data_IF_678935187056
#
_entry.id   IF_678935187056
#
_cell.length_a   1.000
_cell.length_b   1.000
_cell.length_c   1.000
_cell.angle_alpha   90.00
_cell.angle_beta   90.00
_cell.angle_gamma   90.00
#
_symmetry.space_group_name_H-M   'P 1'
#
loop_
_entity.id
_entity.type
_entity.pdbx_description
1 polymer ?
#
# COMPACT_ATOMS: atom_id res chain seq x y z
N UNK A 1 -0.26 -1.98 -51.74
CA UNK A 1 -1.87 -1.01 -52.44
C UNK A 1 -1.91 -1.26 -53.68
N UNK A 2 -1.37 -0.15 -54.33
CA UNK A 2 -1.13 0.50 -55.72
C UNK A 2 -0.83 -1.10 -56.69
N UNK A 3 0.36 -2.37 -56.05
CA UNK A 3 0.48 -3.37 -56.71
C UNK A 3 -0.45 -3.88 -56.88
N UNK A 4 -1.83 -4.22 -56.28
CA UNK A 4 -2.70 -5.43 -56.44
C UNK A 4 -3.70 -4.92 -57.28
N UNK A 5 -3.79 -3.45 -57.78
CA UNK A 5 -4.29 -2.58 -58.41
C UNK A 5 -4.20 -2.69 -60.54
N UNK A 6 -2.56 -2.68 -60.16
CA UNK A 6 -2.19 -2.12 -61.31
C UNK A 6 -1.82 -3.33 -62.16
N UNK A 7 -2.23 -4.95 -61.83
CA UNK A 7 -2.39 -6.25 -62.29
C UNK A 7 -3.26 -6.31 -63.88
N UNK A 8 -4.72 -4.93 -64.32
CA UNK A 8 -5.44 -4.73 -65.07
C UNK A 8 -4.46 -3.58 -65.96
N UNK A 9 -3.71 -3.38 -66.78
CA UNK A 9 -3.67 -2.52 -67.70
C UNK A 9 -4.69 -1.63 -68.23
N UNK A 10 -5.10 -1.13 -67.66
CA UNK A 10 -6.18 0.00 -68.08
C UNK A 10 -4.87 1.58 -67.71
N UNK A 11 -4.54 1.44 -68.98
CA UNK A 11 -4.03 2.90 -69.50
C UNK A 11 -5.23 3.95 -69.02
N UNK A 12 -4.97 5.39 -69.24
CA UNK A 12 -5.36 6.13 -69.20
C UNK A 12 -6.00 7.00 -67.93
N UNK A 13 -6.99 8.11 -67.71
CA UNK A 13 -7.50 8.49 -66.55
C UNK A 13 -8.27 8.10 -65.90
N UNK A 14 -8.55 6.78 -66.02
CA UNK A 14 -9.10 5.73 -65.14
C UNK A 14 -8.40 4.98 -63.97
N UNK A 15 -6.82 4.91 -64.59
CA UNK A 15 -5.86 4.52 -63.71
C UNK A 15 -5.30 5.17 -62.75
N UNK A 16 -4.95 6.59 -63.43
CA UNK A 16 -4.84 7.65 -62.19
C UNK A 16 -5.68 7.80 -61.31
N UNK A 17 -7.07 8.00 -61.58
CA UNK A 17 -8.20 7.96 -60.61
C UNK A 17 -8.22 6.87 -59.68
N UNK A 18 -7.75 5.75 -59.94
CA UNK A 18 -7.49 4.45 -59.13
C UNK A 18 -6.54 4.36 -58.19
N UNK A 19 -5.23 5.13 -58.97
CA UNK A 19 -4.02 5.06 -57.85
C UNK A 19 -4.08 6.15 -56.97
N UNK A 20 -4.86 7.20 -57.26
CA UNK A 20 -4.89 8.37 -56.32
C UNK A 20 -5.86 7.76 -55.32
N UNK A 21 -7.35 7.49 -55.27
CA UNK A 21 -8.29 6.74 -54.58
C UNK A 21 -7.32 5.41 -53.49
N UNK A 22 -6.84 4.83 -54.19
CA UNK A 22 -5.55 4.37 -53.22
C UNK A 22 -4.75 4.42 -52.53
N UNK A 23 -4.10 5.50 -52.91
CA UNK A 23 -3.32 6.36 -51.76
C UNK A 23 -4.27 7.04 -51.00
N UNK A 24 -5.05 7.56 -51.18
CA UNK A 24 -6.15 8.22 -50.29
C UNK A 24 -6.71 7.16 -48.99
N UNK A 25 -7.38 6.02 -49.78
CA UNK A 25 -8.03 5.24 -49.12
C UNK A 25 -6.82 4.82 -47.68
N UNK A 26 -5.40 4.39 -47.70
CA UNK A 26 -4.38 3.93 -47.64
C UNK A 26 -4.06 4.90 -46.35
N UNK A 27 -3.87 6.71 -46.80
CA UNK A 27 -3.33 6.98 -46.06
C UNK A 27 -4.46 7.65 -45.02
N UNK A 28 -5.57 7.63 -45.25
CA UNK A 28 -6.79 8.65 -44.70
C UNK A 28 -7.15 6.89 -43.66
N UNK A 29 -7.14 6.06 -44.12
CA UNK A 29 -8.03 4.83 -43.54
C UNK A 29 -7.46 3.95 -43.15
N UNK A 30 -6.66 3.10 -43.77
CA UNK A 30 -5.74 2.28 -43.52
C UNK A 30 -4.72 2.26 -42.06
N UNK A 31 -3.72 3.17 -42.79
CA UNK A 31 -2.68 3.46 -42.03
C UNK A 31 -3.08 4.07 -40.86
N UNK A 32 -3.92 5.06 -40.92
CA UNK A 32 -4.52 5.28 -39.21
C UNK A 32 -4.97 4.03 -38.32
N UNK A 33 -5.46 3.36 -39.25
CA UNK A 33 -6.29 1.95 -38.47
C UNK A 33 -5.26 1.21 -38.03
N UNK A 34 -4.76 1.02 -38.58
CA UNK A 34 -3.59 0.15 -38.64
C UNK A 34 -2.49 0.13 -37.43
N UNK A 35 -2.30 1.81 -37.25
CA UNK A 35 -1.24 1.97 -36.20
C UNK A 35 -1.73 2.47 -35.05
N UNK A 36 -3.35 2.93 -34.77
CA UNK A 36 -4.23 2.72 -33.52
C UNK A 36 -4.29 1.35 -33.31
N UNK A 37 -4.46 0.22 -34.24
CA UNK A 37 -4.49 -1.40 -33.40
C UNK A 37 -3.51 -2.03 -32.81
N UNK A 38 -2.10 -1.30 -33.86
CA UNK A 38 -0.73 -1.95 -33.33
C UNK A 38 -0.77 -1.21 -31.92
N UNK A 39 -0.81 -0.18 -31.63
CA UNK A 39 -0.60 0.79 -30.98
C UNK A 39 -1.68 0.20 -29.38
N UNK A 40 -2.78 -0.32 -29.73
CA UNK A 40 -3.88 -0.48 -28.78
C UNK A 40 -2.93 -1.90 -28.29
N UNK A 41 -2.88 -3.10 -29.02
CA UNK A 41 -1.96 -4.21 -28.73
C UNK A 41 -0.95 -3.95 -27.84
N UNK A 42 0.20 -3.48 -28.62
CA UNK A 42 1.54 -2.77 -27.50
C UNK A 42 1.14 -1.99 -25.76
N UNK A 43 -0.59 -1.71 -26.00
CA UNK A 43 -0.46 -1.12 -25.04
C UNK A 43 -1.56 -1.53 -23.51
N UNK A 44 -1.64 -3.10 -24.57
CA UNK A 44 -2.78 -4.27 -23.80
C UNK A 44 -1.35 -4.74 -22.99
N UNK A 45 -0.54 -5.53 -24.06
CA UNK A 45 0.28 -6.22 -23.81
C UNK A 45 1.28 -5.52 -22.29
N UNK A 46 1.36 -4.24 -22.32
CA UNK A 46 1.97 -3.48 -21.11
C UNK A 46 1.58 -3.17 -20.26
N UNK A 47 0.40 -2.68 -20.28
CA UNK A 47 -0.60 -3.23 -18.89
C UNK A 47 -0.62 -4.14 -18.41
N UNK A 48 -0.52 -6.17 -18.90
CA UNK A 48 -1.00 -7.02 -18.63
C UNK A 48 0.73 -7.03 -17.51
N UNK A 49 1.54 -6.74 -18.21
CA UNK A 49 2.53 -7.17 -18.23
C UNK A 49 3.19 -5.65 -16.63
N UNK A 50 2.93 -5.09 -16.61
CA UNK A 50 2.70 -4.23 -15.30
C UNK A 50 1.89 -4.55 -14.28
N UNK A 51 0.43 -5.19 -14.96
CA UNK A 51 -0.34 -5.61 -13.86
C UNK A 51 -0.03 -6.84 -12.87
N UNK A 52 0.82 -7.35 -13.43
CA UNK A 52 1.58 -8.62 -12.93
C UNK A 52 2.82 -8.72 -11.69
N UNK A 53 3.63 -7.33 -12.31
CA UNK A 53 4.12 -6.89 -11.30
C UNK A 53 3.93 -6.30 -9.84
N UNK A 54 2.59 -5.57 -10.48
CA UNK A 54 1.81 -5.07 -9.36
C UNK A 54 1.37 -5.73 -8.54
N UNK A 55 0.88 -7.05 -9.09
CA UNK A 55 0.40 -8.16 -8.20
C UNK A 55 1.70 -9.02 -7.51
N UNK A 56 2.85 -9.04 -7.95
CA UNK A 56 3.70 -9.40 -7.73
C UNK A 56 4.49 -8.70 -6.08
N UNK A 57 4.48 -7.33 -6.22
CA UNK A 57 4.89 -6.42 -5.42
C UNK A 57 3.80 -6.29 -3.96
N UNK A 58 2.43 -6.70 -4.60
CA UNK A 58 1.58 -6.77 -3.30
C UNK A 58 1.69 -8.05 -2.20
N UNK A 59 2.04 -9.21 -3.21
CA UNK A 59 2.12 -10.52 -2.50
C UNK A 59 3.45 -10.38 -1.34
N UNK A 60 4.35 -9.57 -1.99
CA UNK A 60 5.70 -9.43 -1.20
C UNK A 60 5.24 -8.75 0.11
N UNK A 61 3.96 -7.49 0.10
CA UNK A 61 3.92 -6.89 1.33
C UNK A 61 2.74 -7.54 2.12
N UNK A 62 2.13 -8.04 1.41
CA UNK A 62 1.07 -8.84 2.75
C UNK A 62 1.62 -10.02 3.09
N UNK A 63 3.43 -10.91 2.65
CA UNK A 63 3.50 -12.20 3.13
C UNK A 63 4.94 -11.32 4.15
N UNK A 64 5.26 -10.64 4.21
CA UNK A 64 5.97 -10.06 5.35
C UNK A 64 6.02 -10.83 6.67
N UNK A 65 7.26 -11.47 7.13
CA UNK A 65 6.95 -11.79 8.41
C UNK A 65 6.53 -11.32 9.50
N UNK A 66 5.15 -11.94 10.10
CA UNK A 66 4.88 -11.23 10.98
C UNK A 66 5.97 -11.46 12.47
N UNK A 67 5.67 -10.03 13.43
CA UNK A 67 6.17 -10.23 14.37
C UNK A 67 5.13 -10.42 15.55
N UNK A 68 4.94 -11.34 15.63
CA UNK A 68 3.82 -12.11 16.69
C UNK A 68 3.86 -11.72 18.23
N UNK A 69 3.04 -11.47 19.00
CA UNK A 69 3.72 -12.02 20.54
C UNK A 69 4.40 -11.19 21.13
N UNK A 70 4.47 -9.71 20.59
CA UNK A 70 4.93 -8.66 21.18
C UNK A 70 4.71 -7.41 21.52
N UNK A 71 4.59 -6.41 22.72
CA UNK A 71 4.02 -5.41 22.62
C UNK A 71 4.84 -4.27 21.56
N UNK A 72 3.92 -3.83 20.59
CA UNK A 72 4.68 -3.09 19.92
C UNK A 72 4.57 -1.70 19.82
N UNK A 73 5.33 -0.14 19.60
CA UNK A 73 4.89 1.14 19.63
C UNK A 73 4.73 1.59 18.41
N UNK A 74 3.86 1.75 17.73
CA UNK A 74 3.92 2.46 16.11
C UNK A 74 3.86 3.66 16.47
N UNK A 75 5.20 4.92 15.79
CA UNK A 75 5.09 5.92 15.50
C UNK A 75 4.84 6.14 13.93
N UNK A 76 3.92 7.32 13.89
CA UNK A 76 3.50 7.83 12.40
C UNK A 76 3.84 9.08 12.61
N UNK A 77 5.32 9.44 12.10
CA UNK A 77 6.21 10.54 11.54
C UNK A 77 4.80 11.66 10.96
N UNK A 78 5.49 13.07 11.25
CA UNK A 78 5.18 14.20 10.72
C UNK A 78 5.28 15.76 11.45
N UNK A 79 5.93 16.38 10.43
CA UNK A 79 6.44 17.20 10.58
C UNK A 79 5.29 18.63 11.84
N UNK A 80 4.54 19.02 10.98
CA UNK A 80 3.87 20.14 11.43
C UNK A 80 2.44 19.27 12.55
N UNK A 81 2.41 17.97 12.64
CA UNK A 81 0.85 17.61 13.46
C UNK A 81 1.65 16.73 14.57
N UNK A 82 3.09 16.84 14.56
CA UNK A 82 3.73 15.89 15.13
C UNK A 82 4.11 14.31 14.93
N UNK A 83 4.40 13.88 15.31
CA UNK A 83 4.93 12.15 15.83
C UNK A 83 3.61 11.85 16.20
N UNK A 84 2.27 10.75 15.91
CA UNK A 84 1.94 10.16 16.59
C UNK A 84 2.12 8.99 16.82
N UNK A 85 1.99 8.67 18.15
CA UNK A 85 2.82 7.30 19.02
C UNK A 85 1.23 6.58 19.67
N UNK A 86 0.90 5.39 19.14
CA UNK A 86 0.12 4.17 19.54
C UNK A 86 0.96 3.10 20.11
N UNK A 87 0.70 2.58 21.29
CA UNK A 87 1.03 1.12 21.94
C UNK A 87 -0.37 -0.01 21.72
N UNK A 88 0.22 -0.85 21.04
CA UNK A 88 -0.62 -1.84 21.56
C UNK A 88 -0.29 -3.10 22.04
N UNK A 89 -0.55 -3.70 22.56
CA UNK A 89 -0.47 -5.41 22.82
C UNK A 89 -0.33 -6.57 22.29
N UNK A 90 0.59 -7.65 22.50
CA UNK A 90 0.35 -8.47 21.61
C UNK A 90 -0.71 -9.12 21.00
N UNK A 91 -1.83 -9.27 21.03
CA UNK A 91 -3.29 -9.04 20.36
C UNK A 91 -4.05 -7.84 19.47
N UNK A 92 -3.11 -6.47 19.33
CA UNK A 92 -3.46 -5.72 18.74
C UNK A 92 -4.18 -4.71 19.38
N UNK A 93 -4.44 -4.90 20.72
CA UNK A 93 -4.75 -4.12 21.32
C UNK A 93 -4.71 -2.38 21.95
N UNK A 94 -5.44 -1.15 21.60
CA UNK A 94 -4.53 -0.37 21.78
C UNK A 94 -4.58 -0.03 23.28
N UNK A 95 -3.25 0.42 23.96
CA UNK A 95 -3.15 -0.20 25.59
C UNK A 95 -2.61 1.30 25.41
N UNK A 96 -2.05 2.71 24.75
CA UNK A 96 -1.76 3.79 25.70
C UNK A 96 -0.84 5.00 23.87
N UNK A 97 -1.78 6.16 23.84
CA UNK A 97 -1.29 6.87 22.97
C UNK A 97 -1.44 8.11 23.35
N UNK A 98 -0.42 8.69 22.16
CA UNK A 98 0.28 10.09 22.57
C UNK A 98 0.57 10.97 21.21
N UNK A 99 0.97 12.30 21.11
CA UNK A 99 1.50 13.10 20.02
C UNK A 99 2.86 13.84 20.47
N UNK A 100 3.82 13.33 20.10
CA UNK A 100 5.08 13.72 20.13
C UNK A 100 5.67 14.76 19.69
N UNK A 101 6.84 15.46 19.69
CA UNK A 101 7.35 16.76 18.67
C UNK A 101 8.86 16.12 18.60
N UNK A 102 9.29 14.81 18.07
CA UNK A 102 10.88 14.55 18.02
C UNK A 102 11.75 15.68 17.23
N UNK A 103 10.91 16.35 16.40
CA UNK A 103 12.10 17.32 15.59
C UNK A 103 12.44 18.54 15.96
N UNK A 104 13.98 19.03 15.89
CA UNK A 104 14.32 19.73 17.06
C UNK A 104 13.86 21.52 16.77
N UNK A 105 13.25 21.58 15.67
CA UNK A 105 12.70 22.65 15.08
C UNK A 105 11.65 23.29 16.12
N UNK A 106 11.05 22.75 16.77
CA UNK A 106 9.90 22.41 17.69
C UNK A 106 10.13 22.73 18.82
N UNK A 107 11.73 22.34 19.33
CA UNK A 107 12.70 22.44 20.28
C UNK A 107 11.64 22.18 21.64
N UNK A 108 10.75 20.40 21.81
CA UNK A 108 10.52 19.97 22.29
C UNK A 108 11.21 18.33 22.46
N UNK A 109 12.09 18.16 21.82
CA UNK A 109 12.90 16.61 21.82
C UNK A 109 13.15 16.08 23.05
N UNK A 110 13.45 17.07 24.30
CA UNK A 110 13.61 16.17 25.66
C UNK A 110 12.43 16.17 26.27
N UNK A 111 11.36 16.53 25.87
CA UNK A 111 10.18 16.43 26.08
C UNK A 111 9.52 14.93 25.78
N UNK A 112 9.54 14.77 24.60
CA UNK A 112 9.64 13.74 23.65
C UNK A 112 9.70 12.55 23.89
N UNK A 113 11.31 12.44 24.48
CA UNK A 113 12.17 11.48 24.86
C UNK A 113 11.49 10.77 25.93
N UNK A 114 11.05 12.12 27.34
CA UNK A 114 10.38 12.03 28.47
C UNK A 114 9.41 10.91 28.08
N UNK A 115 8.56 11.53 27.25
CA UNK A 115 7.38 10.46 27.04
C UNK A 115 7.47 9.46 26.78
N UNK A 116 8.08 9.48 25.10
CA UNK A 116 8.60 7.74 25.24
C UNK A 116 8.78 7.00 26.04
N UNK A 117 10.00 6.92 26.86
CA UNK A 117 10.50 6.58 27.40
C UNK A 117 9.55 6.21 29.04
N UNK A 118 8.69 6.93 29.27
CA UNK A 118 7.78 6.73 30.16
C UNK A 118 6.38 5.63 29.61
N UNK A 119 6.34 5.85 28.33
CA UNK A 119 5.48 4.67 27.61
C UNK A 119 5.28 3.34 27.61
N UNK A 120 6.63 3.41 27.04
CA UNK A 120 7.89 2.17 26.92
C UNK A 120 7.98 1.44 28.36
N UNK A 121 8.31 2.19 29.23
CA UNK A 121 8.23 1.25 30.62
C UNK A 121 6.75 0.84 31.22
N UNK A 122 6.06 1.61 30.87
CA UNK A 122 4.67 1.72 31.54
C UNK A 122 4.05 0.52 30.81
N UNK A 123 3.93 0.27 29.69
CA UNK A 123 3.12 -0.60 29.08
C UNK A 123 4.23 -2.18 28.68
N UNK A 124 5.43 -1.93 28.81
CA UNK A 124 6.64 -3.26 28.79
C UNK A 124 6.58 -3.22 27.50
N UNK A 125 6.75 -2.16 26.17
CA UNK A 125 7.56 -1.67 25.02
C UNK A 125 8.58 -2.68 24.67
N UNK A 126 8.44 -3.72 23.22
CA UNK A 126 9.69 -4.45 23.20
C UNK A 126 10.19 -4.19 21.70
N UNK A 127 9.08 -3.43 20.81
CA UNK A 127 9.41 -3.32 19.38
C UNK A 127 8.99 -2.01 19.10
N UNK A 128 9.70 -1.31 18.29
CA UNK A 128 9.02 -0.08 17.59
C UNK A 128 9.32 0.09 16.12
N UNK A 129 7.66 0.34 15.65
CA UNK A 129 7.42 0.46 14.50
C UNK A 129 7.61 1.87 13.76
N UNK A 130 8.15 2.58 13.08
CA UNK A 130 8.13 3.04 12.24
C UNK A 130 7.84 3.60 10.94
N UNK A 131 7.62 4.55 11.03
CA UNK A 131 6.71 4.84 9.18
C UNK A 131 7.97 5.41 8.24
N UNK A 132 7.74 4.91 6.96
CA UNK A 132 8.86 5.36 6.34
C UNK A 132 8.08 6.84 5.50
N UNK A 133 7.36 7.43 6.49
CA UNK A 133 6.44 8.87 5.49
C UNK A 133 8.00 10.25 5.58
N UNK A 134 6.98 10.91 5.59
CA UNK A 134 7.18 12.57 5.86
C UNK A 134 7.94 12.58 7.42
N UNK A 135 9.18 12.98 7.14
CA UNK A 135 9.97 13.16 8.75
C UNK A 135 10.09 11.62 9.62
N UNK A 136 10.59 10.94 8.59
CA UNK A 136 10.19 9.86 9.19
C UNK A 136 12.19 8.91 9.41
N UNK A 137 13.19 9.66 8.33
CA UNK A 137 14.06 9.50 8.97
C UNK A 137 14.43 10.19 10.45
N UNK A 138 14.29 11.51 10.83
CA UNK A 138 14.40 11.96 11.94
C UNK A 138 14.01 11.64 13.01
N UNK A 139 12.28 10.86 13.03
CA UNK A 139 11.94 10.03 13.65
C UNK A 139 12.64 8.68 14.08
N UNK A 140 13.38 8.01 13.12
CA UNK A 140 14.26 6.91 13.19
C UNK A 140 15.30 7.36 14.50
N UNK A 141 15.65 8.73 13.82
CA UNK A 141 17.53 8.91 14.81
C UNK A 141 17.15 9.11 16.04
N UNK A 142 15.68 9.83 16.06
CA UNK A 142 15.37 10.17 17.53
C UNK A 142 14.78 8.90 18.45
N UNK A 143 14.23 7.89 17.35
CA UNK A 143 13.88 6.40 18.24
C UNK A 143 14.91 5.83 18.53
N UNK A 144 16.53 5.27 17.63
CA UNK A 144 17.45 5.46 17.63
C UNK A 144 18.32 5.77 18.97
N UNK A 145 17.73 7.05 19.28
CA UNK A 145 18.74 7.73 20.79
C UNK A 145 17.93 7.11 21.77
N UNK A 146 16.33 7.10 21.82
CA UNK A 146 15.82 6.53 22.69
C UNK A 146 16.23 5.37 23.50
N UNK A 147 16.50 4.50 21.89
CA UNK A 147 16.82 3.17 22.51
C UNK A 147 18.24 2.76 23.32
N UNK A 148 19.02 3.67 22.83
CA UNK A 148 20.46 4.21 23.57
C UNK A 148 20.36 4.20 24.70
N UNK A 149 19.54 5.36 24.79
CA UNK A 149 19.40 6.23 26.33
C UNK A 149 18.74 4.96 27.38
N UNK A 150 18.16 4.60 27.22
CA UNK A 150 17.15 3.36 27.44
C UNK A 150 17.77 1.84 27.92
N UNK A 151 18.68 1.41 27.40
CA UNK A 151 19.91 0.33 27.14
C UNK A 151 20.78 1.10 28.32
N UNK A 152 21.47 1.95 28.62
CA UNK A 152 22.16 2.60 29.11
C UNK A 152 21.77 2.97 30.30
N UNK A 153 20.61 3.49 30.79
CA UNK A 153 19.63 3.93 31.73
C UNK A 153 18.86 2.66 32.88
N UNK A 154 18.25 1.81 32.00
CA UNK A 154 17.92 1.17 32.36
C UNK A 154 18.04 -0.64 31.92
N UNK A 155 18.53 -0.73 31.23
CA UNK A 155 19.59 -2.09 30.73
C UNK A 155 18.38 -2.80 29.83
N UNK A 156 17.36 -2.15 28.99
CA UNK A 156 16.50 -2.15 28.14
C UNK A 156 16.83 -2.06 26.85
N UNK A 157 16.47 -3.08 26.28
CA UNK A 157 17.22 -3.25 24.87
C UNK A 157 16.06 -3.40 23.96
N UNK A 158 15.50 -2.48 23.24
CA UNK A 158 14.71 -2.41 22.41
C UNK A 158 15.14 -2.45 21.07
N UNK A 159 14.15 -3.09 19.92
CA UNK A 159 14.69 -2.81 18.43
C UNK A 159 13.16 -2.15 18.06
N UNK A 160 13.99 -1.69 16.69
CA UNK A 160 12.85 -0.75 15.98
C UNK A 160 13.00 -1.28 14.43
N UNK A 161 11.83 -1.52 13.99
CA UNK A 161 11.93 -1.66 12.51
C UNK A 161 11.36 -0.69 11.81
N UNK A 162 11.94 0.08 10.63
CA UNK A 162 10.77 0.76 9.41
C UNK A 162 9.84 0.03 8.30
N UNK A 163 8.65 0.61 9.00
CA UNK A 163 7.35 0.05 8.46
C UNK A 163 6.27 0.98 7.07
N UNK A 164 6.81 0.51 6.49
CA UNK A 164 5.64 1.25 4.91
C UNK A 164 4.25 1.40 5.73
N UNK A 165 4.17 2.90 5.27
CA UNK A 165 2.92 3.58 6.04
C UNK A 165 1.93 4.19 4.47
N UNK A 166 2.37 3.24 3.45
CA UNK A 166 1.65 3.13 2.16
C UNK A 166 0.05 2.91 2.26
N UNK A 167 -1.33 3.62 2.11
CA UNK A 167 -2.07 3.12 2.44
C UNK A 167 -2.78 3.65 4.14
N UNK A 168 -1.88 4.03 5.12
CA UNK A 168 -2.34 3.97 6.88
C UNK A 168 -3.27 5.23 6.59
N UNK A 169 -3.15 6.61 5.59
CA UNK A 169 -4.03 7.70 5.51
C UNK A 169 -5.41 7.15 5.22
N UNK A 170 -5.12 6.16 4.04
CA UNK A 170 -6.71 5.77 3.33
C UNK A 170 -7.37 4.53 4.23
N UNK A 171 -6.33 4.02 5.04
CA UNK A 171 -7.68 3.25 5.99
C UNK A 171 -7.57 4.03 7.46
N UNK A 172 -7.15 4.91 7.67
CA UNK A 172 -7.48 6.10 8.97
C UNK A 172 -8.27 6.84 8.82
N UNK A 173 -8.36 6.85 7.93
CA UNK A 173 -9.81 8.00 6.93
C UNK A 173 -11.12 6.99 6.58
N UNK A 174 -10.99 5.99 6.82
CA UNK A 174 -12.32 4.81 6.53
C UNK A 174 -13.11 4.46 7.25
N UNK A 175 -14.07 4.09 7.27
CA UNK A 175 -15.70 3.75 7.67
C UNK A 175 -15.04 2.84 8.69
N UNK A 176 -14.11 1.79 8.54
CA UNK A 176 -13.78 0.57 8.99
C UNK A 176 -13.02 1.05 10.43
N UNK A 177 -12.33 2.19 10.17
CA UNK A 177 -11.15 2.29 10.79
C UNK A 177 -12.12 3.41 12.23
N UNK A 178 -13.01 4.42 11.43
CA UNK A 178 -14.04 4.80 12.71
C UNK A 178 -14.85 3.78 13.01
N UNK A 179 -14.80 2.81 12.99
CA UNK A 179 -15.87 1.78 13.85
C UNK A 179 -15.06 0.93 14.34
N UNK A 180 -13.42 0.64 14.14
CA UNK A 180 -12.73 -0.14 14.95
C UNK A 180 -12.45 1.27 16.07
N UNK A 181 -12.67 1.84 15.94
CA UNK A 181 -11.41 2.87 16.46
C UNK A 181 -12.37 4.34 16.96
N UNK A 182 -13.95 4.36 17.46
CA UNK A 182 -14.39 5.79 17.47
C UNK A 182 -13.97 6.58 18.78
N UNK A 183 -13.20 6.41 19.49
CA UNK A 183 -12.54 7.53 20.33
C UNK A 183 -11.33 7.77 19.68
N UNK A 184 -10.33 7.41 18.65
CA UNK A 184 -9.76 8.03 18.44
C UNK A 184 -9.80 9.20 17.15
N UNK A 185 -9.14 10.19 17.01
CA UNK A 185 -8.81 11.29 15.59
C UNK A 185 -7.89 10.25 14.20
N UNK A 186 -8.39 10.97 13.19
CA UNK A 186 -7.74 9.85 11.92
C UNK A 186 -6.26 9.57 12.57
N UNK A 187 -5.66 10.87 12.76
CA UNK A 187 -4.30 10.94 12.73
C UNK A 187 -3.58 9.35 13.93
N UNK A 188 -4.14 9.11 14.70
CA UNK A 188 -3.65 8.45 15.81
C UNK A 188 -4.35 6.82 15.47
N UNK A 189 -5.37 6.42 14.38
CA UNK A 189 -5.51 5.39 14.26
C UNK A 189 -4.50 5.45 12.80
N UNK A 190 -3.64 5.86 12.52
CA UNK A 190 -2.87 5.78 11.38
C UNK A 190 -1.44 5.23 12.32
N UNK A 191 -1.36 5.65 13.60
CA UNK A 191 -0.20 4.87 14.36
C UNK A 191 -0.49 3.49 15.13
N UNK A 192 -1.91 3.63 15.11
CA UNK A 192 -2.43 2.29 15.63
C UNK A 192 -1.77 1.05 13.88
N UNK A 193 -2.47 1.52 12.98
CA UNK A 193 -2.13 0.43 12.10
C UNK A 193 -0.46 0.57 11.42
N UNK A 194 0.79 1.54 11.66
CA UNK A 194 1.50 0.97 11.38
C UNK A 194 2.13 -0.04 12.47
N UNK A 195 1.75 -0.06 14.00
CA UNK A 195 2.04 -0.84 15.02
C UNK A 195 1.73 -2.39 14.47
N UNK A 196 0.75 -2.50 13.83
CA UNK A 196 -0.15 -3.52 13.33
C UNK A 196 0.27 -4.54 12.69
N UNK A 197 0.89 -3.53 11.57
CA UNK A 197 1.34 -3.97 10.26
C UNK A 197 2.39 -4.71 10.31
N UNK A 198 3.66 -4.23 12.01
CA UNK A 198 4.44 -5.13 12.19
C UNK A 198 4.43 -6.63 12.85
N UNK A 199 2.88 -6.37 13.43
CA UNK A 199 2.58 -7.65 14.19
C UNK A 199 1.90 -8.43 13.27
N UNK A 200 1.28 -7.97 12.31
CA UNK A 200 1.09 -9.32 11.11
C UNK A 200 0.26 -7.94 9.81
N UNK A 201 1.50 -8.12 8.89
CA UNK A 201 0.84 -7.21 7.50
C UNK A 201 -0.30 -7.77 7.00
N UNK A 202 -0.44 -9.11 7.07
CA UNK A 202 -1.64 -9.53 6.45
C UNK A 202 -2.61 -8.92 6.70
N UNK A 203 -3.44 -9.44 8.32
CA UNK A 203 -4.21 -9.06 8.80
C UNK A 203 -4.83 -7.54 8.67
N UNK A 204 -3.77 -6.76 8.94
CA UNK A 204 -3.87 -5.29 8.80
C UNK A 204 -4.22 -4.61 7.05
N UNK A 205 -3.11 -5.25 6.24
CA UNK A 205 -3.11 -4.81 5.29
C UNK A 205 -4.59 -4.92 4.33
N UNK A 206 -4.91 -6.34 4.55
CA UNK A 206 -6.47 -6.56 4.44
C UNK A 206 -7.61 -5.97 3.91
N UNK A 207 -7.33 -4.73 4.73
CA UNK A 207 -8.42 -3.92 5.22
C UNK A 207 -8.11 -2.45 4.43
N UNK A 208 -7.47 -2.40 3.72
CA UNK A 208 -6.81 -1.68 2.96
C UNK A 208 -7.13 -1.84 1.05
N UNK A 209 -7.71 -0.97 0.33
CA UNK A 209 -7.68 -1.39 -1.30
C UNK A 209 -5.90 -1.54 -1.56
N UNK A 210 -5.70 -2.38 -2.25
CA UNK A 210 -4.64 -2.72 -2.93
C UNK A 210 -4.07 -1.83 -3.49
N UNK A 211 -4.84 -0.95 -4.44
CA UNK A 211 -3.84 0.55 -5.08
C UNK A 211 -3.60 1.41 -4.28
N UNK A 212 -4.22 1.34 -2.90
CA UNK A 212 -3.38 2.47 -2.23
C UNK A 212 -2.02 1.46 -1.00
N UNK A 213 -1.57 0.62 -1.30
CA UNK A 213 -0.68 0.10 -0.71
C UNK A 213 0.58 0.56 -1.24
N UNK A 214 0.85 1.05 -2.22
CA UNK A 214 1.91 1.29 -2.86
C UNK A 214 2.64 0.69 -4.06
N UNK A 215 1.49 -0.69 -4.46
CA UNK A 215 2.41 -1.36 -5.48
C UNK A 215 2.52 -1.15 -6.81
N UNK A 216 2.32 -0.26 -7.16
CA UNK A 216 3.01 0.57 -8.35
C UNK A 216 2.72 1.69 -8.32
N UNK A 217 3.79 2.61 -9.87
CA UNK A 217 2.84 3.35 -10.45
C UNK A 217 2.11 3.55 -11.92
N UNK A 218 1.53 4.76 -11.89
CA UNK A 218 0.52 4.87 -13.01
C UNK A 218 -0.69 3.53 -12.81
N UNK A 219 -0.82 3.35 -11.97
CA UNK A 219 -2.06 2.92 -12.10
C UNK A 219 -3.52 2.94 -12.85
N UNK A 220 -3.65 4.34 -12.76
CA UNK A 220 -4.82 5.12 -13.44
C UNK A 220 -4.51 4.58 -15.04
N UNK A 221 -3.61 4.45 -15.44
CA UNK A 221 -3.76 4.32 -17.21
C UNK A 221 -3.45 2.52 -17.12
N UNK A 222 -4.14 2.36 -16.39
CA UNK A 222 -4.04 0.73 -16.62
C UNK A 222 -5.15 0.46 -16.61
N UNK A 223 -6.35 -0.90 -17.31
CA UNK A 223 -7.38 -1.21 -17.57
C UNK A 223 -8.29 -1.51 -16.22
N UNK A 224 -8.72 -0.59 -15.60
CA UNK A 224 -9.14 -1.02 -14.27
C UNK A 224 -10.20 -1.95 -13.53
N UNK A 225 -10.99 -2.26 -14.29
CA UNK A 225 -11.48 -4.13 -14.22
C UNK A 225 -10.43 -5.05 -14.03
N UNK A 226 -9.45 -5.30 -14.69
CA UNK A 226 -8.80 -6.02 -14.48
C UNK A 226 -7.79 -6.00 -13.86
N UNK A 227 -6.92 -4.67 -13.42
CA UNK A 227 -6.30 -4.62 -12.10
C UNK A 227 -7.05 -5.42 -10.98
N UNK A 228 -8.31 -4.41 -10.82
CA UNK A 228 -8.86 -4.65 -9.50
C UNK A 228 -8.74 -6.61 -9.38
N UNK A 229 -9.03 -7.22 -10.29
CA UNK A 229 -9.44 -8.20 -10.47
C UNK A 229 -8.20 -9.00 -10.08
N UNK A 230 -7.02 -8.74 -10.35
CA UNK A 230 -5.60 -8.98 -10.22
C UNK A 230 -5.46 -9.47 -8.58
N UNK A 231 -5.75 -7.76 -8.53
CA UNK A 231 -4.93 -7.41 -7.21
C UNK A 231 -5.71 -7.99 -5.94
N UNK A 232 -7.03 -7.88 -6.13
CA UNK A 232 -8.10 -9.09 -5.20
C UNK A 232 -7.64 -10.49 -5.37
N UNK A 233 -7.90 -10.93 -6.22
CA UNK A 233 -6.98 -12.77 -6.37
C UNK A 233 -5.76 -12.60 -5.59
N UNK A 234 -4.57 -11.80 -5.80
CA UNK A 234 -3.64 -11.86 -4.97
C UNK A 234 -3.92 -11.64 -3.39
N UNK A 235 -4.70 -10.97 -3.03
CA UNK A 235 -5.10 -10.79 -1.98
C UNK A 235 -5.95 -12.16 -1.38
N UNK A 236 -6.26 -12.54 -1.85
CA UNK A 236 -7.03 -13.92 -1.33
C UNK A 236 -6.44 -15.11 -1.60
N UNK A 237 -5.33 -15.42 -2.85
CA UNK A 237 -4.28 -16.37 -2.72
C UNK A 237 -3.44 -15.87 -1.18
N UNK A 238 -2.90 -15.08 -0.72
CA UNK A 238 -2.68 -14.88 0.08
C UNK A 238 -3.08 -15.07 1.36
N UNK A 239 -4.57 -14.76 1.47
CA UNK A 239 -4.96 -15.30 2.55
C UNK A 239 -4.91 -16.47 3.34
N UNK A 240 -5.51 -17.38 2.14
CA UNK A 240 -5.92 -18.89 1.57
C UNK A 240 -4.79 -19.78 1.76
N UNK A 241 -3.20 -18.95 1.15
CA UNK A 241 -2.53 -20.25 1.92
C UNK A 241 -1.40 -19.97 3.31
N UNK A 242 -1.53 -18.87 3.99
CA UNK A 242 -1.03 -18.18 5.35
C UNK A 242 -2.30 -18.80 6.21
N UNK A 243 -3.85 -19.05 5.71
CA UNK A 243 -4.83 -19.32 6.73
C UNK A 243 -5.34 -17.93 7.52
N UNK A 244 -6.21 -18.43 8.39
CA UNK A 244 -6.66 -17.50 9.49
C UNK A 244 -6.98 -17.74 10.74
N UNK A 245 -6.16 -17.02 11.73
CA UNK A 245 -7.29 -17.56 13.01
C UNK A 245 -8.32 -16.84 13.54
N UNK A 246 -9.18 -17.27 13.79
CA UNK A 246 -10.42 -17.30 13.96
C UNK A 246 -10.92 -16.47 14.84
N UNK A 247 -10.11 -16.23 16.45
CA UNK A 247 -10.00 -16.12 17.36
C UNK A 247 -9.24 -14.03 17.61
N UNK A 248 -9.00 -14.00 16.65
CA UNK A 248 -8.32 -13.05 16.70
C UNK A 248 -8.41 -12.12 14.55
N UNK A 249 -9.24 -13.18 14.32
CA UNK A 249 -9.36 -12.42 12.84
C UNK A 249 -10.63 -11.11 12.22
N UNK A 250 -10.18 -10.14 11.72
CA UNK A 250 -10.95 -9.36 11.85
C UNK A 250 -11.95 -9.48 10.40
N UNK A 251 -13.80 -9.03 10.46
CA UNK A 251 -14.39 -8.68 10.07
C UNK A 251 -14.01 -9.22 8.17
N UNK A 252 -12.87 -8.08 8.01
CA UNK A 252 -12.31 -7.82 6.38
C UNK A 252 -11.62 -8.85 5.73
N UNK A 253 -10.81 -9.59 7.05
CA UNK A 253 -9.93 -10.72 6.65
C UNK A 253 -11.07 -12.35 6.24
N UNK A 254 -11.34 -12.39 7.26
CA UNK A 254 -12.54 -13.53 7.06
C UNK A 254 -13.24 -13.58 5.85
N UNK A 255 -13.63 -12.12 5.37
CA UNK A 255 -13.78 -12.38 3.86
C UNK A 255 -13.39 -12.59 2.37
N UNK A 256 -11.97 -12.41 2.92
CA UNK A 256 -10.86 -13.05 2.03
C UNK A 256 -10.66 -14.76 2.05
N UNK A 257 -11.56 -15.62 3.12
CA UNK A 257 -11.19 -17.00 3.07
C UNK A 257 -12.16 -17.37 2.44
N UNK A 258 -11.71 -18.19 1.58
CA UNK A 258 -12.59 -18.98 0.71
C UNK A 258 -13.78 -19.74 1.27
N UNK A 259 -14.99 -19.29 0.79
CA UNK A 259 -16.23 -19.90 1.82
C UNK A 259 -16.89 -19.54 2.18
N UNK A 260 -16.19 -18.25 2.93
CA UNK A 260 -16.88 -17.28 3.96
C UNK A 260 -17.62 -16.47 3.20
N UNK A 261 -19.18 -16.26 3.59
CA UNK A 261 -19.71 -15.16 3.05
C UNK A 261 -19.80 -14.03 3.94
N UNK A 262 -20.09 -12.65 3.21
CA UNK A 262 -19.99 -10.85 3.75
C UNK A 262 -21.03 -11.28 5.04
N UNK A 263 -21.69 -11.93 5.19
CA UNK A 263 -22.76 -12.44 6.57
C UNK A 263 -22.39 -13.32 7.42
N UNK A 264 -21.29 -14.12 7.26
CA UNK A 264 -20.80 -15.28 8.18
C UNK A 264 -19.51 -14.67 8.51
N UNK A 265 -18.45 -13.72 8.04
CA UNK A 265 -17.94 -12.90 8.45
C UNK A 265 -17.96 -11.79 9.35
N UNK A 266 -19.43 -11.47 9.42
CA UNK A 266 -19.83 -10.01 10.82
C UNK A 266 -20.21 -11.17 11.88
#
# INVERSE_FOLDING_TARGET
VSWMFARKKTGGKSAELVDAAARDAYSRLIHPSLENELRGELSDAAAEGAIKVFGDNLRQLLLQPPIRGKTVMGLDPGYRMGCKVAVVDPTGKVLDTNVVYPVPEFKRVDQAKKTIKAMVLKNGVEVMAIGNGTAGHETEEFAAEVIRELADEKNLHLQYMVVSEAGASVYSASKLAAEEFPQFDVNLRSAVSIARRLQDPLAELVKIDPKAVGVGQYQHDMPQKRLNETLDGVVEDCVNSVGVDLNTASAPLLRRVAGVSAATAK
#
